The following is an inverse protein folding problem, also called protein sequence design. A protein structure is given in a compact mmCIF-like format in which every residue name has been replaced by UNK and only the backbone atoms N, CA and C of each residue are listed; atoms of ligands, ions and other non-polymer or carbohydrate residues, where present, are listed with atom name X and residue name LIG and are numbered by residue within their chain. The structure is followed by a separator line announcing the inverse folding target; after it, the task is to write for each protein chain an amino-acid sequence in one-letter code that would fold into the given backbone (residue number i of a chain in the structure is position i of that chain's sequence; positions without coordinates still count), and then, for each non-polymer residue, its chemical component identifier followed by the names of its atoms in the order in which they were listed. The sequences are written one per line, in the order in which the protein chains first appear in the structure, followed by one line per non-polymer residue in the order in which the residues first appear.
data_IF_004473527366
#
_entry.id   IF_004473527366
#
_cell.length_a   1.000
_cell.length_b   1.000
_cell.length_c   1.000
_cell.angle_alpha   90.00
_cell.angle_beta   90.00
_cell.angle_gamma   90.00
#
_symmetry.space_group_name_H-M   'P 1'
#
loop_
_entity.id
_entity.type
_entity.pdbx_description
1 polymer ?
#
# COMPACT_ATOMS: atom_id res chain seq x y z
N UNK A 1 24.41 15.82 16.52
CA UNK A 1 24.58 15.18 15.47
C UNK A 1 23.20 15.65 14.63
N UNK A 2 23.24 16.61 13.73
CA UNK A 2 22.50 17.48 12.95
C UNK A 2 22.21 16.22 11.82
N UNK A 3 21.57 15.32 11.43
CA UNK A 3 20.98 14.84 10.26
C UNK A 3 20.49 15.55 9.70
N UNK A 4 20.84 15.96 7.79
CA UNK A 4 20.56 16.95 7.28
C UNK A 4 18.73 16.47 7.03
N UNK A 5 17.77 17.06 7.08
CA UNK A 5 16.51 16.16 6.99
C UNK A 5 16.50 15.95 5.29
N UNK A 6 16.20 14.99 4.70
CA UNK A 6 16.65 14.29 3.86
C UNK A 6 15.17 15.15 2.78
N UNK A 7 15.75 15.56 1.47
CA UNK A 7 14.50 16.25 0.61
C UNK A 7 14.13 14.39 0.08
N UNK A 8 12.62 14.54 -0.42
CA UNK A 8 11.88 12.81 -0.64
C UNK A 8 10.95 13.58 -1.80
N UNK A 9 11.25 12.77 -2.64
CA UNK A 9 9.74 12.75 -4.31
C UNK A 9 9.47 11.71 -3.85
N UNK A 10 8.27 11.62 -3.90
CA UNK A 10 7.30 10.46 -4.38
C UNK A 10 6.87 10.87 -5.30
N UNK A 11 7.28 9.52 -6.13
CA UNK A 11 6.28 9.02 -7.66
C UNK A 11 5.55 8.04 -7.10
N UNK A 12 4.44 8.00 -7.91
CA UNK A 12 2.88 7.06 -7.43
C UNK A 12 2.27 7.41 -9.23
N UNK A 13 1.63 6.13 -9.75
CA UNK A 13 0.81 6.40 -10.68
C UNK A 13 -0.35 6.22 -10.31
N UNK A 14 -0.93 6.29 -9.26
CA UNK A 14 -2.12 7.06 -8.96
C UNK A 14 -2.73 8.07 -8.60
N UNK A 15 -3.16 8.78 -9.92
CA UNK A 15 -3.41 10.52 -9.47
C UNK A 15 -4.21 10.95 -8.69
N UNK A 16 -5.39 9.72 -8.36
CA UNK A 16 -6.15 10.18 -6.77
C UNK A 16 -5.36 10.16 -5.27
N UNK A 17 -4.24 9.13 -5.50
CA UNK A 17 -3.74 9.07 -4.14
C UNK A 17 -2.61 10.41 -3.94
N UNK A 18 -1.88 10.65 -5.52
CA UNK A 18 -1.23 11.67 -5.46
C UNK A 18 -2.15 13.16 -5.05
N UNK A 19 -2.92 13.20 -5.81
CA UNK A 19 -3.92 14.51 -5.26
C UNK A 19 -4.76 14.31 -4.00
N UNK A 20 -4.72 13.17 -3.37
CA UNK A 20 -5.18 13.40 -2.12
C UNK A 20 -3.97 13.99 -0.96
N UNK A 21 -3.04 13.61 -1.75
CA UNK A 21 -1.28 13.55 -0.83
C UNK A 21 -1.33 14.87 -0.80
N UNK A 22 -1.23 15.83 -1.98
CA UNK A 22 -1.24 17.27 -2.09
C UNK A 22 -1.88 17.75 -1.70
N UNK A 23 -3.42 17.71 -1.23
CA UNK A 23 -4.05 18.32 -0.33
C UNK A 23 -5.14 18.36 -1.61
N UNK A 24 -4.89 18.58 -2.83
CA UNK A 24 -6.02 18.82 -4.14
C UNK A 24 -7.43 18.51 -3.85
N UNK A 25 -7.60 16.89 -2.71
CA UNK A 25 -8.51 16.16 -3.36
C UNK A 25 -8.62 15.76 -1.70
N UNK A 26 -10.03 16.03 -0.70
CA UNK A 26 -10.67 15.53 -0.27
C UNK A 26 -10.69 13.88 -0.12
N UNK A 27 -10.09 13.23 1.24
CA UNK A 27 -10.15 12.04 1.15
C UNK A 27 -11.41 11.34 1.70
N UNK A 28 -12.90 11.52 0.79
CA UNK A 28 -13.93 11.28 1.71
C UNK A 28 -14.45 9.80 2.25
N UNK A 29 -13.48 8.95 1.38
CA UNK A 29 -13.88 7.67 1.57
C UNK A 29 -13.22 6.66 3.00
N UNK A 30 -13.74 6.48 3.91
CA UNK A 30 -13.51 5.81 5.57
C UNK A 30 -12.39 5.49 5.58
N UNK A 31 -12.35 4.21 5.23
CA UNK A 31 -11.45 3.47 5.30
C UNK A 31 -9.84 4.21 4.51
N UNK A 32 -10.25 5.10 3.63
CA UNK A 32 -8.70 5.47 3.16
C UNK A 32 -8.12 6.41 4.28
N UNK A 33 -9.40 7.70 4.84
CA UNK A 33 -8.60 8.41 6.41
C UNK A 33 -7.82 8.24 7.00
N UNK A 34 -7.66 6.91 7.63
CA UNK A 34 -6.65 6.63 8.68
C UNK A 34 -5.55 6.19 7.73
N UNK A 35 -5.49 5.36 6.61
CA UNK A 35 -4.29 5.46 5.58
C UNK A 35 -3.38 6.97 5.26
N UNK A 36 -3.88 7.71 5.04
CA UNK A 36 -3.85 9.03 4.57
C UNK A 36 -3.14 9.87 5.94
N UNK A 37 -3.90 9.85 6.97
CA UNK A 37 -3.28 10.29 8.36
C UNK A 37 -1.87 9.53 8.19
N UNK A 38 -1.67 8.21 8.14
CA UNK A 38 -0.45 7.61 8.32
C UNK A 38 0.67 7.90 7.55
N UNK A 39 0.06 8.43 6.05
CA UNK A 39 1.07 9.16 5.33
C UNK A 39 1.16 10.17 5.42
N UNK A 40 0.44 11.07 5.81
CA UNK A 40 0.91 12.78 6.81
C UNK A 40 1.85 12.12 7.41
N UNK A 41 1.64 11.57 8.91
CA UNK A 41 2.64 11.65 10.22
C UNK A 41 3.96 10.77 9.65
N UNK A 42 4.08 10.54 8.63
CA UNK A 42 5.28 9.66 8.06
C UNK A 42 6.63 10.75 7.23
N UNK A 43 5.33 11.64 6.82
CA UNK A 43 5.94 12.92 5.69
C UNK A 43 6.28 13.92 6.87
N UNK A 44 5.86 13.78 8.36
CA UNK A 44 6.59 14.76 8.81
C UNK A 44 8.22 14.56 9.48
N UNK A 45 8.67 13.68 9.59
CA UNK A 45 9.60 12.21 9.29
C UNK A 45 10.96 13.29 8.27
N UNK A 46 10.23 13.87 6.82
CA UNK A 46 11.39 14.22 6.39
C UNK A 46 11.49 15.44 6.19
N UNK A 47 12.18 16.57 5.70
CA UNK A 47 12.19 17.71 5.53
C UNK A 47 11.41 18.54 4.96
N UNK A 48 11.45 18.02 3.83
CA UNK A 48 10.59 18.18 2.42
C UNK A 48 9.99 16.96 1.77
N UNK A 49 8.50 16.89 1.42
CA UNK A 49 8.03 15.57 0.86
C UNK A 49 7.52 16.65 -0.67
N UNK A 50 7.63 15.80 -1.87
CA UNK A 50 7.21 16.53 -3.05
C UNK A 50 6.25 15.12 -3.42
N UNK A 51 5.29 15.29 -3.78
CA UNK A 51 4.54 14.34 -4.59
C UNK A 51 4.40 14.61 -5.78
N UNK A 52 4.92 13.37 -6.79
CA UNK A 52 4.70 13.47 -8.19
C UNK A 52 3.59 12.64 -8.55
N UNK A 53 3.19 12.81 -9.95
CA UNK A 53 2.06 11.29 -10.93
C UNK A 53 3.34 11.27 -11.86
N UNK A 54 3.34 10.23 -11.92
CA UNK A 54 4.07 9.59 -13.00
C UNK A 54 3.43 8.32 -14.01
N UNK A 55 3.35 8.73 -15.19
CA UNK A 55 3.05 7.51 -15.98
C UNK A 55 3.21 6.13 -15.83
N UNK A 56 2.67 4.87 -15.64
CA UNK A 56 2.42 3.57 -15.38
C UNK A 56 3.89 3.12 -16.07
N UNK A 57 4.19 3.09 -17.18
CA UNK A 57 5.11 2.95 -18.01
C UNK A 57 6.72 3.30 -17.18
N UNK A 58 6.46 4.19 -16.18
CA UNK A 58 7.37 5.05 -15.46
C UNK A 58 7.61 4.34 -13.66
N UNK A 59 6.75 3.61 -14.04
CA UNK A 59 6.43 2.90 -12.07
C UNK A 59 6.39 1.64 -12.04
N UNK A 60 7.25 1.07 -13.60
CA UNK A 60 7.28 -0.58 -13.61
C UNK A 60 7.96 -1.33 -12.79
N UNK A 61 9.23 -1.06 -11.88
CA UNK A 61 9.81 -1.22 -10.71
C UNK A 61 9.01 -1.14 -9.50
N UNK A 62 7.65 -0.28 -9.42
CA UNK A 62 7.04 -0.54 -7.78
C UNK A 62 6.14 -1.78 -8.15
N UNK A 63 5.33 -1.73 -9.75
CA UNK A 63 4.53 -2.31 -10.13
C UNK A 63 4.91 -3.79 -10.25
N UNK A 64 6.36 -4.04 -10.76
CA UNK A 64 6.44 -5.70 -10.38
C UNK A 64 6.86 -6.26 -8.97
N UNK A 65 7.14 -5.17 -8.48
CA UNK A 65 7.26 -5.54 -6.54
C UNK A 65 5.80 -5.91 -5.72
N UNK A 66 4.68 -5.01 -6.23
CA UNK A 66 3.44 -5.45 -5.78
C UNK A 66 3.04 -6.56 -6.52
N UNK A 67 3.36 -6.77 -7.92
CA UNK A 67 2.46 -7.95 -8.14
C UNK A 67 3.25 -9.11 -7.93
N UNK A 68 4.98 -9.34 -7.35
CA UNK A 68 5.46 -10.18 -6.64
C UNK A 68 5.32 -10.50 -5.23
N UNK A 69 4.43 -9.38 -4.65
CA UNK A 69 4.26 -9.49 -3.14
C UNK A 69 2.64 -10.23 -3.10
N UNK A 70 2.19 -10.03 -4.09
CA UNK A 70 0.76 -10.46 -4.55
C UNK A 70 0.51 -11.90 -4.71
N UNK A 71 1.54 -12.25 -5.64
CA UNK A 71 1.92 -13.46 -6.16
C UNK A 71 2.03 -14.34 -4.99
N UNK A 72 3.24 -14.00 -4.22
CA UNK A 72 3.48 -14.83 -2.94
C UNK A 72 2.28 -14.62 -1.54
N UNK A 73 1.51 -13.79 -1.70
CA UNK A 73 0.61 -13.98 -0.55
C UNK A 73 -0.60 -14.95 -1.50
N UNK A 74 -0.84 -15.33 -3.07
CA UNK A 74 -2.03 -15.65 -3.22
C UNK A 74 -1.14 -17.42 -3.39
N UNK A 75 -0.10 -17.95 -3.20
CA UNK A 75 0.62 -18.73 -3.34
C UNK A 75 0.09 -19.80 -1.89
N UNK A 76 0.96 -18.54 -0.81
CA UNK A 76 0.16 -18.60 0.63
C UNK A 76 -0.93 -19.12 1.03
N UNK A 77 -1.92 -18.14 0.37
CA UNK A 77 -3.34 -18.63 0.70
C UNK A 77 -4.09 -20.01 -0.13
N UNK A 78 -4.03 -20.22 -1.20
CA UNK A 78 -3.91 -21.22 -1.93
C UNK A 78 -3.13 -22.84 -1.19
N UNK A 79 -1.98 -22.96 -0.67
CA UNK A 79 -1.37 -23.55 0.48
C UNK A 79 -2.63 -24.10 1.50
N UNK A 80 -2.89 -22.91 1.95
CA UNK A 80 -3.63 -22.88 3.28
C UNK A 80 -4.88 -23.24 3.19
N UNK A 81 -5.71 -23.11 2.14
CA UNK A 81 -6.65 -23.72 1.32
C UNK A 81 -7.33 -24.92 1.05
N UNK A 82 -6.27 -25.91 0.73
CA UNK A 82 -5.71 -27.11 0.72
C UNK A 82 -5.76 -27.73 1.77
N UNK A 83 -5.18 -27.72 2.57
CA UNK A 83 -4.83 -28.81 4.25
C UNK A 83 -6.19 -28.03 5.02
N UNK A 84 -7.30 -27.37 4.65
CA UNK A 84 -8.09 -26.97 5.33
C UNK A 84 -9.53 -28.26 5.31
N UNK A 85 -9.54 -29.43 5.81
CA UNK A 85 -10.47 -30.28 6.04
C UNK A 85 -10.36 -31.74 6.35
N UNK A 86 -10.17 -31.74 7.95
CA UNK A 86 -10.08 -33.24 8.59
C UNK A 86 -12.11 -33.00 8.53
N UNK A 87 -12.73 -34.12 8.23
CA UNK A 87 -13.90 -34.67 8.42
C UNK A 87 -14.21 -34.38 9.67
N UNK A 88 -15.22 -33.46 10.10
CA UNK A 88 -15.94 -33.78 11.66
C UNK A 88 -17.05 -34.84 11.22
N UNK A 89 -16.75 -35.98 11.94
CA UNK A 89 -17.64 -37.57 11.78
C UNK A 89 -18.77 -36.92 12.77
N UNK A 90 -20.20 -36.38 12.15
CA UNK A 90 -21.20 -36.66 13.05
C UNK A 90 -21.62 -37.97 13.52
N UNK A 91 -21.37 -38.70 14.74
CA UNK A 91 -21.81 -39.53 15.23
C UNK A 91 -22.75 -38.95 16.81
N UNK A 92 -23.86 -40.04 16.21
CA UNK A 92 -24.99 -40.10 17.32
C UNK A 92 -25.77 -39.24 18.01
N UNK A 93 -27.10 -39.90 16.95
CA UNK A 93 -27.95 -40.18 17.85
C UNK A 93 -28.55 -41.33 17.73
#
# INVERSE_FOLDING_TARGET
MGSTPARSEIRGDSQLVIRQSTGEYAVRTAHLKPLHLRLMELTRGFDRVRFRWVPREQNQRADGLSKQGLLCQSTADRSRRSQGSPARGGTRK
#
